data_IF_526943573594
#
_entry.id   IF_526943573594
#
_cell.length_a   1.000
_cell.length_b   1.000
_cell.length_c   1.000
_cell.angle_alpha   90.00
_cell.angle_beta   90.00
_cell.angle_gamma   90.00
#
_symmetry.space_group_name_H-M   'P 1'
#
loop_
_entity.id
_entity.type
_entity.pdbx_description
1 polymer ?
#
# COMPACT_ATOMS: atom_id res chain seq x y z
N UNK A 1 -17.42 -7.12 -0.27
CA UNK A 1 -16.71 -7.53 -0.84
C UNK A 1 -15.79 -7.31 -1.62
N UNK A 2 -13.99 -7.84 -0.83
CA UNK A 2 -13.18 -7.21 -1.01
C UNK A 2 -12.38 -7.68 -2.49
N UNK A 3 -11.93 -6.66 -2.61
CA UNK A 3 -10.71 -6.86 -3.60
C UNK A 3 -9.24 -7.37 -3.47
N UNK A 4 -8.61 -8.73 -3.70
CA UNK A 4 -6.98 -8.05 -3.68
C UNK A 4 -6.41 -7.41 -4.92
N UNK A 5 -5.37 -6.67 -4.54
CA UNK A 5 -4.41 -6.32 -5.32
C UNK A 5 -2.95 -6.33 -4.84
N UNK A 6 -2.29 -6.63 -5.76
CA UNK A 6 -0.87 -6.34 -5.37
C UNK A 6 0.03 -5.20 -5.76
N UNK A 7 0.80 -4.63 -4.77
CA UNK A 7 1.93 -3.78 -5.41
C UNK A 7 3.25 -4.19 -5.22
N UNK A 8 3.78 -3.89 -6.46
CA UNK A 8 5.12 -4.35 -6.64
C UNK A 8 6.17 -3.41 -6.20
N UNK A 9 6.18 -3.32 -5.36
CA UNK A 9 7.01 -2.46 -3.99
C UNK A 9 8.08 -2.90 -3.21
N UNK A 10 9.44 -3.52 -3.60
CA UNK A 10 10.33 -4.36 -2.36
C UNK A 10 10.78 -3.36 -1.18
N UNK A 11 10.01 -1.95 -1.18
CA UNK A 11 10.83 -1.07 -0.02
C UNK A 11 9.03 -1.04 0.85
N UNK A 12 9.76 0.36 1.84
CA UNK A 12 8.32 0.86 2.80
C UNK A 12 8.33 -0.08 3.66
N UNK A 13 7.53 0.07 5.10
CA UNK A 13 7.05 -0.88 5.62
C UNK A 13 5.78 -0.83 5.93
N UNK A 14 5.23 -1.67 6.91
CA UNK A 14 3.82 -2.05 7.12
C UNK A 14 3.24 -0.83 7.55
N UNK A 15 3.39 0.07 7.99
CA UNK A 15 2.95 1.29 8.92
C UNK A 15 3.09 2.48 7.82
N UNK A 16 4.01 1.97 6.96
CA UNK A 16 3.72 3.34 5.97
C UNK A 16 2.73 2.47 4.92
N UNK A 17 2.69 1.59 4.31
CA UNK A 17 1.37 1.07 3.36
C UNK A 17 0.19 1.41 4.09
N UNK A 18 -0.32 1.00 5.18
CA UNK A 18 -1.45 1.41 6.20
C UNK A 18 -1.61 2.74 6.30
N UNK A 19 -0.53 3.27 6.64
CA UNK A 19 -0.86 4.88 6.39
C UNK A 19 -1.62 5.69 5.12
N UNK A 20 -0.84 5.07 3.85
CA UNK A 20 -0.93 5.38 2.39
C UNK A 20 -2.23 5.17 1.53
N UNK A 21 -2.45 3.85 2.45
CA UNK A 21 -3.88 3.64 1.87
C UNK A 21 -4.79 3.58 2.76
N UNK A 22 -4.55 4.28 4.27
CA UNK A 22 -5.56 5.00 4.72
C UNK A 22 -6.16 6.21 4.25
N UNK A 23 -5.28 6.96 3.13
CA UNK A 23 -5.15 7.98 3.14
C UNK A 23 -6.08 8.36 1.55
N UNK A 24 -5.65 7.31 1.02
CA UNK A 24 -6.17 7.15 -0.27
C UNK A 24 -7.65 6.47 -0.19
N UNK A 25 -8.40 5.21 0.50
CA UNK A 25 -9.06 4.73 0.54
C UNK A 25 -10.21 5.35 1.81
N UNK A 26 -9.40 5.96 2.16
CA UNK A 26 -10.23 6.39 3.60
C UNK A 26 -11.02 5.99 4.76
N UNK A 27 -11.82 6.32 5.24
CA UNK A 27 -12.30 4.97 6.31
C UNK A 27 -12.88 3.88 5.36
N UNK A 28 -12.50 3.45 4.63
CA UNK A 28 -12.55 2.42 3.67
C UNK A 28 -12.76 1.10 4.92
N UNK A 29 -12.78 -0.19 4.68
CA UNK A 29 -12.33 -1.31 5.26
C UNK A 29 -11.36 -2.14 4.42
N UNK A 30 -10.31 -1.76 4.54
CA UNK A 30 -8.60 -2.58 3.82
C UNK A 30 -8.06 -3.77 5.13
N UNK A 31 -7.45 -4.54 4.53
CA UNK A 31 -6.90 -5.34 5.32
C UNK A 31 -5.23 -5.95 4.08
N UNK A 32 -4.20 -5.41 4.88
CA UNK A 32 -2.89 -5.71 4.35
C UNK A 32 -2.70 -7.30 4.50
N UNK A 33 -2.23 -8.09 3.70
CA UNK A 33 -2.56 -9.66 4.00
C UNK A 33 -0.67 -9.56 4.64
N UNK A 34 -0.04 -9.61 3.19
CA UNK A 34 1.70 -10.01 3.73
C UNK A 34 2.29 -8.86 2.79
N UNK A 35 4.04 -9.05 2.91
CA UNK A 35 4.56 -8.99 1.72
C UNK A 35 5.56 -10.16 1.47
N UNK A 36 5.00 -10.45 0.31
CA UNK A 36 5.68 -12.27 -0.47
C UNK A 36 6.21 -11.68 -1.53
N UNK A 37 7.40 -12.40 -2.03
CA UNK A 37 8.17 -12.60 -3.45
C UNK A 37 7.86 -11.04 -3.30
N UNK A 38 8.16 -10.01 -3.39
CA UNK A 38 8.75 -8.98 -3.39
C UNK A 38 7.69 -7.78 -3.82
N UNK A 39 6.51 -8.29 -2.64
CA UNK A 39 5.23 -7.59 -3.42
C UNK A 39 4.79 -7.15 -1.85
N UNK A 40 3.29 -5.89 -1.85
CA UNK A 40 2.94 -6.43 -0.53
C UNK A 40 1.36 -6.19 -1.61
N UNK A 41 0.95 -7.21 -0.71
CA UNK A 41 -0.48 -7.28 -1.04
C UNK A 41 -1.79 -7.46 0.31
N UNK A 42 -3.04 -6.97 -0.81
CA UNK A 42 -3.78 -6.13 0.27
C UNK A 42 -5.22 -6.58 -0.55
N UNK A 43 -6.24 -6.34 0.41
CA UNK A 43 -7.68 -6.58 -0.22
C UNK A 43 -8.70 -5.12 0.33
N UNK A 44 -9.15 -4.70 -0.57
CA UNK A 44 -9.96 -3.40 -0.33
C UNK A 44 -10.89 -2.84 -0.91
N UNK A 45 -11.99 -2.39 -1.22
CA UNK A 45 -13.57 -2.63 -1.65
C UNK A 45 -13.51 -2.12 -2.46
N UNK A 46 -12.01 -1.13 -3.34
CA UNK A 46 -12.33 -1.14 -4.83
C UNK A 46 -10.29 -1.46 -4.74
N UNK A 47 -10.33 -1.48 -6.37
CA UNK A 47 -8.72 -1.55 -6.74
C UNK A 47 -8.23 0.28 -6.78
N UNK A 48 -7.00 0.16 -6.28
CA UNK A 48 -6.46 1.50 -6.37
C UNK A 48 -6.45 2.04 -8.07
N UNK A 49 -6.27 3.16 -8.44
CA UNK A 49 -6.33 4.51 -9.57
C UNK A 49 -4.88 3.88 -9.69
N UNK A 50 -4.08 4.07 -11.15
CA UNK A 50 -2.66 4.56 -10.84
C UNK A 50 -2.36 5.89 -10.45
N UNK A 51 -2.96 6.77 -10.42
CA UNK A 51 -2.64 7.65 -9.61
C UNK A 51 -2.30 7.72 -8.04
N UNK A 52 -3.08 6.79 -7.93
CA UNK A 52 -3.47 6.40 -6.15
C UNK A 52 -2.27 5.43 -5.46
N UNK A 53 -1.76 4.61 -6.80
CA UNK A 53 -0.54 3.96 -6.66
C UNK A 53 0.72 4.07 -6.85
N UNK A 54 0.86 5.68 -7.32
CA UNK A 54 1.98 6.25 -7.44
C UNK A 54 1.76 7.47 -6.59
N UNK A 55 0.79 7.21 -5.88
CA UNK A 55 0.88 7.92 -4.07
C UNK A 55 1.56 7.22 -3.67
N UNK A 56 1.08 6.01 -3.37
CA UNK A 56 1.60 4.53 -2.58
C UNK A 56 2.63 4.95 -2.39
N UNK A 57 3.30 4.22 -4.00
CA UNK A 57 4.96 4.62 -4.11
C UNK A 57 5.80 5.57 -3.69
N UNK A 58 5.31 7.10 -4.12
CA UNK A 58 5.95 7.69 -3.42
C UNK A 58 6.05 8.02 -2.28
N UNK A 59 4.65 7.90 -0.89
CA UNK A 59 4.88 7.71 0.19
C UNK A 59 6.05 6.21 0.64
N UNK A 60 5.88 4.93 0.40
CA UNK A 60 6.49 3.83 0.79
C UNK A 60 8.21 4.45 0.25
N UNK A 61 8.49 5.31 -0.96
CA UNK A 61 9.82 5.06 -1.03
C UNK A 61 10.39 6.42 -0.18
N UNK A 62 9.71 7.52 0.01
CA UNK A 62 10.32 8.50 0.92
C UNK A 62 10.51 8.11 2.21
N UNK A 63 9.45 7.43 2.82
CA UNK A 63 9.58 6.94 4.23
C UNK A 63 10.01 5.98 4.39
N UNK A 64 10.69 4.81 3.77
CA UNK A 64 11.39 3.44 3.26
C UNK A 64 12.34 3.84 3.76
N UNK A 65 12.91 4.87 3.43
CA UNK A 65 14.65 5.17 3.27
C UNK A 65 14.90 6.21 4.76
N UNK A 66 14.41 6.05 5.80
CA UNK A 66 14.66 7.18 6.78
C UNK A 66 15.34 6.61 7.81
N UNK A 67 15.99 5.42 7.35
CA UNK A 67 17.39 4.69 8.15
C UNK A 67 18.68 5.32 7.66
N UNK A 68 19.07 6.64 7.79
CA UNK A 68 19.76 7.73 7.86
C UNK A 68 20.97 7.25 9.17
#
# INVERSE_FOLDING_TARGET
>A
MMISQSLPFTYGTFEILEAALTHVLGNSDFEIDAFVANQWDFKAPRKLTDEEVEYVRSEMRKHGNKRG
#
